data_IF_652852828886
#
_entry.id   IF_652852828886
#
_cell.length_a   1.000
_cell.length_b   1.000
_cell.length_c   1.000
_cell.angle_alpha   90.00
_cell.angle_beta   90.00
_cell.angle_gamma   90.00
#
_symmetry.space_group_name_H-M   'P 1'
#
loop_
_entity.id
_entity.type
_entity.pdbx_description
1 polymer ?
#
# COMPACT_ATOMS: atom_id res chain seq x y z
N UNK A 1 9.07 7.91 -1.81
CA UNK A 1 7.66 7.55 -0.96
C UNK A 1 7.68 6.11 -0.96
N UNK A 2 7.64 5.94 0.98
CA UNK A 2 7.13 4.81 1.70
C UNK A 2 6.36 4.07 0.95
N UNK A 3 6.62 2.73 1.89
CA UNK A 3 5.23 1.60 1.38
C UNK A 3 4.30 3.01 2.51
N UNK A 4 4.10 2.98 3.32
CA UNK A 4 3.29 3.43 4.41
C UNK A 4 2.73 4.77 3.44
N UNK A 5 3.58 5.86 2.67
CA UNK A 5 3.09 6.82 2.32
C UNK A 5 2.16 6.46 1.15
N UNK A 6 2.72 5.26 0.71
CA UNK A 6 1.64 4.36 -0.46
C UNK A 6 0.33 4.34 -0.05
N UNK A 7 0.43 3.07 0.82
CA UNK A 7 -0.89 2.80 1.45
C UNK A 7 -1.44 4.44 2.05
N UNK A 8 -0.99 5.09 2.76
CA UNK A 8 -1.83 6.10 3.09
C UNK A 8 -2.48 6.70 2.22
N UNK A 9 -1.84 7.12 0.94
CA UNK A 9 -2.35 8.20 -0.26
C UNK A 9 -3.48 7.11 -0.83
N UNK A 10 -3.15 5.93 -0.87
CA UNK A 10 -4.52 5.06 -1.55
C UNK A 10 -5.51 4.92 -0.10
N UNK A 11 -5.52 5.24 0.85
CA UNK A 11 -6.38 5.25 1.77
C UNK A 11 -7.20 6.56 1.46
N UNK A 12 -6.42 7.88 1.60
CA UNK A 12 -7.14 9.08 1.33
C UNK A 12 -7.99 9.09 0.16
N UNK A 13 -7.42 8.49 -1.25
CA UNK A 13 -7.90 8.62 -2.18
C UNK A 13 -9.60 7.65 -2.26
N UNK A 14 -9.35 6.58 -1.67
CA UNK A 14 -10.52 5.60 -1.81
C UNK A 14 -11.25 5.48 -0.22
N UNK A 15 -11.37 6.42 0.52
CA UNK A 15 -11.98 6.19 1.70
C UNK A 15 -13.05 7.35 1.35
N UNK A 16 -14.10 6.76 2.22
CA UNK A 16 -15.42 7.73 2.46
C UNK A 16 -14.86 9.05 3.03
N UNK A 17 -15.00 10.30 2.66
CA UNK A 17 -14.72 11.79 2.82
C UNK A 17 -15.10 12.03 4.65
N UNK A 18 -15.85 10.83 5.23
CA UNK A 18 -15.80 11.02 6.72
C UNK A 18 -15.99 9.81 7.05
N UNK A 19 -14.54 9.44 7.14
CA UNK A 19 -13.95 8.33 7.97
C UNK A 19 -13.47 9.10 8.76
N UNK A 20 -12.99 10.28 9.30
CA UNK A 20 -11.89 10.98 10.01
C UNK A 20 -10.85 10.37 10.57
N UNK A 21 -9.81 10.98 11.22
CA UNK A 21 -8.61 9.87 11.40
C UNK A 21 -8.50 8.89 11.88
N UNK A 22 -9.45 8.58 12.80
CA UNK A 22 -9.32 7.36 13.60
C UNK A 22 -9.94 6.26 12.81
N UNK A 23 -10.63 6.70 11.69
CA UNK A 23 -11.13 5.59 10.65
C UNK A 23 -10.26 5.52 10.21
N UNK A 24 -9.38 6.47 9.21
CA UNK A 24 -8.01 6.39 8.52
C UNK A 24 -7.14 5.04 9.28
N UNK A 25 -7.24 5.33 10.85
CA UNK A 25 -6.24 4.97 11.51
C UNK A 25 -6.15 3.57 11.47
N UNK A 26 -7.93 2.61 11.52
CA UNK A 26 -8.38 1.64 11.41
C UNK A 26 -8.10 0.76 10.01
N UNK A 27 -8.68 1.73 8.94
CA UNK A 27 -8.53 1.08 7.75
C UNK A 27 -6.97 0.84 7.56
N UNK A 28 -5.69 1.90 7.81
CA UNK A 28 -4.49 1.39 7.68
C UNK A 28 -3.86 0.07 8.38
N UNK A 29 -4.51 0.22 9.60
CA UNK A 29 -4.26 -1.00 10.55
C UNK A 29 -4.84 -2.55 10.24
N UNK A 30 -5.49 -2.48 8.94
CA UNK A 30 -6.10 -3.70 8.65
C UNK A 30 -5.29 -4.12 7.43
N UNK A 31 -3.95 -3.16 7.27
CA UNK A 31 -3.43 -3.13 6.08
C UNK A 31 -1.79 -3.42 6.58
N UNK A 32 -1.32 -3.38 7.97
CA UNK A 32 0.06 -3.65 8.68
C UNK A 32 0.13 -4.90 9.56
N UNK A 33 1.14 -5.40 9.83
CA UNK A 33 1.09 -6.53 10.44
C UNK A 33 1.61 -5.79 11.89
N UNK A 34 1.67 -4.35 12.24
CA UNK A 34 1.37 -3.73 13.38
C UNK A 34 0.69 -2.32 13.28
N UNK A 35 0.14 -2.46 14.35
CA UNK A 35 -0.64 -1.18 14.96
C UNK A 35 0.01 0.37 14.25
N UNK A 36 -1.36 0.76 14.09
CA UNK A 36 -1.18 2.07 12.87
C UNK A 36 -1.52 3.11 13.66
N UNK A 37 -0.77 4.23 14.46
CA UNK A 37 -1.70 5.61 15.45
C UNK A 37 -1.67 6.80 14.17
N UNK A 38 -2.87 7.17 15.47
CA UNK A 38 -2.82 8.69 14.76
C UNK A 38 -1.92 9.65 14.14
N UNK A 39 -1.31 9.74 15.32
CA UNK A 39 0.39 10.21 15.57
C UNK A 39 1.16 10.13 14.20
N UNK A 40 1.41 8.32 13.67
CA UNK A 40 2.06 8.19 12.95
C UNK A 40 2.13 8.78 11.69
N UNK A 41 0.08 8.53 11.31
CA UNK A 41 -0.44 8.89 9.94
C UNK A 41 -0.08 10.44 10.19
N UNK A 42 -0.36 11.54 10.98
CA UNK A 42 -0.30 12.95 10.36
C UNK A 42 1.28 13.06 10.55
N UNK A 43 1.94 12.40 11.38
CA UNK A 43 4.15 12.39 10.78
C UNK A 43 3.58 12.21 9.07
N UNK A 44 3.35 11.22 8.98
CA UNK A 44 3.43 10.98 7.46
C UNK A 44 2.73 11.71 6.56
N UNK A 45 1.63 12.20 6.57
CA UNK A 45 1.00 13.27 6.01
C UNK A 45 1.83 14.51 5.95
N UNK A 46 2.33 14.78 7.16
CA UNK A 46 3.30 16.40 7.51
C UNK A 46 4.25 16.08 6.49
N UNK A 47 5.27 14.97 6.62
CA UNK A 47 6.31 14.76 5.38
C UNK A 47 5.60 14.55 4.27
N UNK A 48 4.33 14.34 3.91
CA UNK A 48 4.14 14.41 2.23
C UNK A 48 3.65 15.61 1.84
N UNK A 49 3.13 16.68 2.48
CA UNK A 49 2.95 18.25 2.38
C UNK A 49 4.00 18.76 2.24
N UNK A 50 5.12 18.32 2.79
CA UNK A 50 6.33 19.30 3.08
C UNK A 50 6.80 18.83 1.58
N UNK A 51 6.96 17.94 1.00
CA UNK A 51 7.18 17.17 0.01
C UNK A 51 6.33 17.81 -1.48
N UNK A 52 5.03 18.92 -1.18
CA UNK A 52 4.65 19.10 -2.34
C UNK A 52 3.74 17.64 -2.63
N UNK A 53 3.91 16.49 -2.47
CA UNK A 53 3.21 15.75 -2.49
C UNK A 53 1.33 15.64 -2.47
N UNK A 54 1.03 16.04 -1.54
CA UNK A 54 -0.39 16.18 -0.78
C UNK A 54 -0.87 18.03 -0.52
N UNK A 55 -1.97 18.49 -1.37
CA UNK A 55 -2.42 19.53 -1.11
C UNK A 55 -3.05 19.85 0.27
N UNK A 56 -2.33 20.02 1.25
CA UNK A 56 -3.47 20.65 2.58
C UNK A 56 -4.59 21.25 2.90
N UNK A 57 -5.48 20.23 3.22
CA UNK A 57 -7.29 20.48 3.63
C UNK A 57 -6.99 21.93 4.21
N UNK A 58 -8.13 23.16 4.07
CA UNK A 58 -8.37 24.29 4.97
C UNK A 58 -8.61 24.26 6.61
N UNK A 59 -9.17 22.53 6.97
CA UNK A 59 -9.21 22.28 8.48
C UNK A 59 -7.94 21.22 8.55
N UNK A 60 -6.85 21.27 7.89
CA UNK A 60 -5.76 19.82 8.57
C UNK A 60 -6.20 18.89 9.27
N UNK A 61 -7.28 18.33 8.32
CA UNK A 61 -7.79 16.79 8.43
C UNK A 61 -7.50 16.13 7.22
N UNK A 62 -6.99 14.76 7.77
CA UNK A 62 -5.83 14.06 7.04
C UNK A 62 -6.87 13.35 5.93
N UNK A 63 -8.05 13.18 5.80
CA UNK A 63 -9.06 12.40 5.16
C UNK A 63 -9.39 13.47 4.17
N UNK A 64 -9.23 14.86 4.18
CA UNK A 64 -9.26 16.22 3.40
C UNK A 64 -8.56 16.48 2.49
N UNK A 65 -6.56 15.47 2.91
CA UNK A 65 -5.85 16.05 1.40
C UNK A 65 -5.98 15.51 0.70
N UNK A 66 -6.03 16.19 -0.63
CA UNK A 66 -5.61 16.16 -2.14
C UNK A 66 -4.25 15.72 -2.54
N UNK A 67 -4.16 14.36 -3.22
CA UNK A 67 -2.90 14.05 -3.62
C UNK A 67 -2.30 15.35 -5.26
N UNK A 68 -1.55 15.45 -4.86
CA UNK A 68 -1.09 16.54 -6.62
C UNK A 68 -0.78 14.99 -7.23
N UNK A 69 -1.02 15.68 -8.92
CA UNK A 69 -0.81 14.98 -9.88
C UNK A 69 0.64 13.82 -9.23
N UNK A 70 1.43 14.87 -9.13
CA UNK A 70 2.87 13.93 -8.96
C UNK A 70 2.92 12.67 -8.01
N UNK A 71 2.30 12.62 -7.39
CA UNK A 71 2.00 11.84 -6.04
C UNK A 71 1.13 11.04 -6.64
N UNK A 72 0.37 11.20 -7.48
CA UNK A 72 -0.53 10.01 -8.46
C UNK A 72 0.38 9.26 -9.45
N UNK A 73 1.17 10.05 -9.96
CA UNK A 73 2.15 9.14 -11.02
C UNK A 73 3.13 8.20 -10.27
N UNK A 74 3.61 8.74 -9.14
CA UNK A 74 4.49 7.94 -8.50
C UNK A 74 4.01 7.21 -7.45
N UNK A 75 2.80 7.03 -7.30
CA UNK A 75 1.71 6.31 -6.26
C UNK A 75 1.29 5.14 -7.11
N UNK A 76 0.82 5.52 -8.88
CA UNK A 76 1.05 4.32 -9.74
C UNK A 76 2.12 3.55 -10.63
N UNK A 77 2.91 4.13 -10.27
CA UNK A 77 4.21 3.31 -10.79
C UNK A 77 4.67 2.63 -9.57
N UNK A 78 4.75 2.88 -8.33
CA UNK A 78 5.23 2.30 -7.60
C UNK A 78 4.06 0.38 -7.29
N UNK A 79 3.02 1.09 -7.61
CA UNK A 79 1.46 0.21 -7.21
C UNK A 79 1.87 -0.65 -8.52
N UNK A 80 2.28 -0.39 -9.58
CA UNK A 80 2.38 -1.34 -10.75
C UNK A 80 4.24 -2.10 -10.70
N UNK A 81 4.52 -1.22 -10.11
CA UNK A 81 6.26 -2.42 -9.74
C UNK A 81 5.71 -3.28 -8.58
N UNK A 82 4.79 -3.07 -7.67
CA UNK A 82 4.32 -3.94 -6.71
C UNK A 82 3.93 -5.04 -7.24
N UNK A 83 2.80 -5.19 -7.77
CA UNK A 83 2.02 -5.93 -8.50
C UNK A 83 2.94 -6.87 -9.83
N UNK A 84 3.71 -5.83 -10.29
CA UNK A 84 4.79 -6.90 -11.53
C UNK A 84 5.45 -7.83 -10.37
N UNK A 85 6.02 -7.20 -8.98
CA UNK A 85 6.56 -7.76 -8.31
C UNK A 85 6.33 -9.71 -7.64
N UNK A 86 4.75 -9.36 -7.04
CA UNK A 86 3.92 -10.05 -6.88
C UNK A 86 3.82 -10.98 -7.72
N UNK A 87 3.15 -10.78 -9.10
CA UNK A 87 3.05 -11.92 -10.10
C UNK A 87 4.56 -12.86 -10.65
N UNK A 88 5.35 -12.13 -10.35
CA UNK A 88 6.92 -13.29 -10.64
C UNK A 88 7.09 -13.82 -9.63
N UNK A 89 6.80 -13.34 -8.63
CA UNK A 89 6.73 -14.16 -7.07
C UNK A 89 6.04 -15.31 -7.33
N UNK A 90 4.66 -15.42 -7.49
CA UNK A 90 3.77 -16.33 -7.42
C UNK A 90 3.93 -17.10 -8.87
N UNK A 91 4.10 -16.60 -10.29
CA UNK A 91 4.74 -17.59 -11.19
C UNK A 91 6.10 -18.27 -10.93
N UNK A 92 6.73 -17.71 -10.41
CA UNK A 92 8.02 -18.71 -9.14
C UNK A 92 7.50 -19.91 -8.75
N UNK A 93 6.47 -19.56 -7.86
CA UNK A 93 5.93 -20.44 -6.88
C UNK A 93 5.34 -21.68 -7.24
N UNK A 94 4.47 -20.92 -8.47
CA UNK A 94 3.60 -22.10 -9.49
C UNK A 94 4.36 -23.12 -9.97
N UNK A 95 5.43 -22.59 -10.55
CA UNK A 95 6.85 -23.08 -11.53
C UNK A 95 7.71 -24.37 -10.59
N UNK A 96 8.08 -24.17 -9.23
CA UNK A 96 8.43 -24.69 -7.96
C UNK A 96 7.33 -25.80 -7.74
N UNK A 97 6.08 -25.49 -7.52
CA UNK A 97 4.88 -26.67 -7.03
C UNK A 97 5.07 -27.72 -8.30
N UNK A 98 5.17 -27.30 -9.58
CA UNK A 98 5.03 -27.94 -10.78
C UNK A 98 6.26 -28.76 -10.42
N UNK A 99 7.34 -28.57 -10.70
CA UNK A 99 8.68 -29.12 -10.36
C UNK A 99 8.50 -30.09 -9.56
N UNK A 100 7.91 -30.13 -8.68
CA UNK A 100 8.28 -30.97 -7.06
C UNK A 100 6.86 -32.18 -7.44
N UNK A 101 5.76 -31.65 -8.51
CA UNK A 101 4.90 -32.76 -8.45
C UNK A 101 5.32 -33.38 -9.54
N UNK A 102 5.87 -32.87 -10.62
CA UNK A 102 7.03 -33.83 -11.37
C UNK A 102 8.17 -34.94 -11.02
N UNK A 103 9.08 -34.18 -10.41
CA UNK A 103 9.75 -34.52 -9.27
C UNK A 103 9.40 -36.19 -8.51
N UNK A 104 8.17 -35.63 -7.65
CA UNK A 104 7.35 -36.93 -7.24
C UNK A 104 6.88 -38.23 -8.41
N UNK A 105 6.31 -37.51 -9.38
CA UNK A 105 5.52 -38.56 -10.56
C UNK A 105 6.50 -39.15 -11.59
N UNK A 106 7.77 -38.34 -10.83
CA UNK A 106 8.69 -39.21 -12.16
C UNK A 106 9.79 -40.48 -10.75
N UNK A 107 9.57 -39.85 -9.56
CA UNK A 107 10.91 -40.88 -9.01
C UNK A 107 9.76 -42.16 -8.23
N UNK A 108 8.61 -41.87 -8.88
CA UNK A 108 7.77 -42.77 -7.94
C UNK A 108 7.54 -43.08 -6.43
N UNK A 109 6.72 -43.14 -5.76
CA UNK A 109 6.25 -43.98 -4.51
C UNK A 109 6.80 -45.72 -4.87
N UNK A 110 8.25 -45.72 -4.20
CA UNK A 110 8.96 -46.99 -4.34
C UNK A 110 9.08 -47.26 -2.87
#
# INVERSE_FOLDING_TARGET
>A
MSVFDLALVTAITRSPPHLGDEGLAACLADWFLQPVTVPEIRLAMDGLVARGWLTPSPNRTVHECIPTMECVDHATTLYGGCIRMLDRGMGLLNVRLLSNLFDRYLKGDS
#
